data_IF_217660460872
#
_entry.id   IF_217660460872
#
_cell.length_a   1.000
_cell.length_b   1.000
_cell.length_c   1.000
_cell.angle_alpha   90.00
_cell.angle_beta   90.00
_cell.angle_gamma   90.00
#
_symmetry.space_group_name_H-M   'P 1'
#
loop_
_entity.id
_entity.type
_entity.pdbx_description
1 polymer ?
#
# COMPACT_ATOMS: atom_id res chain seq x y z
N UNK A 1 27.24 45.33 -4.49
CA UNK A 1 25.80 44.03 -5.23
C UNK A 1 26.57 42.81 -5.77
N UNK A 2 27.65 42.15 -6.66
CA UNK A 2 27.93 41.07 -6.15
C UNK A 2 28.04 40.31 -4.99
N UNK A 3 28.69 41.10 -4.23
CA UNK A 3 28.68 39.93 -2.89
C UNK A 3 27.28 39.70 -1.80
N UNK A 4 26.31 40.68 -1.64
CA UNK A 4 24.70 40.70 -1.69
C UNK A 4 24.41 39.34 -2.44
N UNK A 5 24.51 39.36 -3.99
CA UNK A 5 23.84 38.62 -4.73
C UNK A 5 24.25 36.78 -4.39
N UNK A 6 25.63 36.52 -3.81
CA UNK A 6 26.07 35.70 -3.90
C UNK A 6 26.06 34.92 -2.34
N UNK A 7 25.85 35.74 -1.24
CA UNK A 7 25.40 35.47 -0.09
C UNK A 7 24.04 35.03 0.29
N UNK A 8 23.36 35.25 -0.84
CA UNK A 8 21.27 35.05 -1.39
C UNK A 8 21.38 33.93 -1.84
N UNK A 9 22.01 33.58 -2.60
CA UNK A 9 22.57 32.21 -3.25
C UNK A 9 22.83 31.47 -2.63
N UNK A 10 23.79 31.59 -1.76
CA UNK A 10 24.53 30.49 -0.64
C UNK A 10 23.42 30.29 0.45
N UNK A 11 22.73 31.19 1.22
CA UNK A 11 21.21 30.99 1.76
C UNK A 11 20.17 30.51 1.03
N UNK A 12 19.98 30.70 0.16
CA UNK A 12 18.72 29.59 -0.55
C UNK A 12 19.26 28.72 -0.69
N UNK A 13 20.55 27.93 -1.10
CA UNK A 13 21.10 26.41 -1.35
C UNK A 13 20.79 25.45 -0.08
N UNK A 14 21.19 26.69 0.98
CA UNK A 14 21.14 25.91 2.73
C UNK A 14 19.73 25.62 3.12
N UNK A 15 18.67 26.47 2.74
CA UNK A 15 17.72 25.64 2.96
C UNK A 15 17.02 25.04 2.26
N UNK A 16 17.39 24.33 0.61
CA UNK A 16 16.93 23.23 -0.08
C UNK A 16 17.93 22.58 0.70
N UNK A 17 18.87 22.57 1.20
CA UNK A 17 20.06 21.05 1.98
C UNK A 17 18.88 20.44 2.85
N UNK A 18 17.70 21.14 3.61
CA UNK A 18 17.01 20.37 4.41
C UNK A 18 16.48 19.86 3.86
N UNK A 19 16.83 18.45 3.58
CA UNK A 19 16.49 17.50 3.16
C UNK A 19 15.10 17.06 4.79
N UNK A 20 13.88 17.75 4.65
CA UNK A 20 13.34 16.86 5.99
C UNK A 20 13.08 15.61 4.54
N UNK A 21 12.71 14.03 5.00
CA UNK A 21 12.70 12.89 4.48
C UNK A 21 11.15 12.83 4.42
N UNK A 22 11.04 13.23 3.50
CA UNK A 22 9.78 13.73 2.60
C UNK A 22 9.30 11.32 2.67
N UNK A 23 8.89 11.16 3.40
CA UNK A 23 8.34 9.69 2.68
C UNK A 23 7.58 9.89 1.48
N UNK A 24 8.14 9.79 0.74
CA UNK A 24 7.52 9.47 -0.65
C UNK A 24 6.14 9.02 -0.74
N UNK A 25 5.54 9.29 -0.40
CA UNK A 25 4.07 8.80 -0.24
C UNK A 25 3.52 8.07 -1.33
N UNK A 26 3.89 6.89 -1.41
CA UNK A 26 3.84 6.23 -2.71
C UNK A 26 2.24 6.66 -3.74
N UNK A 27 2.43 7.40 -4.44
CA UNK A 27 1.02 7.94 -5.14
C UNK A 27 1.42 7.26 -6.21
N UNK A 28 1.01 5.90 -6.40
CA UNK A 28 1.62 5.39 -7.58
C UNK A 28 1.29 3.69 -7.73
N UNK A 29 0.86 3.06 -6.91
CA UNK A 29 0.58 1.80 -7.07
C UNK A 29 -0.84 1.35 -6.29
N UNK A 30 -2.00 1.34 -6.97
CA UNK A 30 -3.02 0.69 -6.30
C UNK A 30 -3.17 -0.52 -5.45
N UNK A 31 -2.36 -1.75 -6.12
CA UNK A 31 -2.07 -2.41 -5.44
C UNK A 31 -1.35 -2.58 -3.92
N UNK A 32 -0.72 -1.48 -3.96
CA UNK A 32 -0.33 -1.35 -2.51
C UNK A 32 -0.97 -2.35 -1.12
N UNK A 33 -0.07 -2.18 -0.26
CA UNK A 33 -0.92 -2.78 0.82
C UNK A 33 0.08 -2.37 1.91
N UNK A 34 -0.45 -1.12 3.07
CA UNK A 34 -0.25 -0.43 4.09
C UNK A 34 0.64 -1.43 5.04
N UNK A 35 -0.03 -2.55 5.43
CA UNK A 35 -0.38 -3.34 6.54
C UNK A 35 1.51 -4.35 6.17
N UNK A 36 1.73 -4.72 4.35
CA UNK A 36 2.50 -5.16 4.13
C UNK A 36 3.46 -3.78 4.24
N UNK A 37 3.65 -3.16 3.42
CA UNK A 37 4.77 -1.96 3.72
C UNK A 37 5.53 -1.71 5.11
N UNK A 38 4.13 -1.51 5.90
CA UNK A 38 4.56 -1.70 7.30
C UNK A 38 5.71 -2.72 8.10
N UNK A 39 5.41 -4.09 7.61
CA UNK A 39 5.93 -5.20 7.51
C UNK A 39 7.20 -5.24 7.40
N UNK A 40 7.52 -4.74 6.40
CA UNK A 40 8.64 -4.83 5.22
C UNK A 40 9.88 -3.58 5.73
N UNK A 41 8.80 -2.51 6.29
CA UNK A 41 9.94 -1.46 7.42
C UNK A 41 9.99 -1.80 8.59
N UNK A 42 9.55 -2.21 9.47
CA UNK A 42 9.40 -3.03 10.54
C UNK A 42 10.55 -3.90 10.23
N UNK A 43 10.16 -5.04 9.39
CA UNK A 43 12.01 -5.98 9.67
C UNK A 43 13.09 -5.17 9.20
N UNK A 44 12.93 -4.24 7.95
CA UNK A 44 14.30 -3.12 7.87
C UNK A 44 14.75 -2.96 9.20
N UNK A 45 13.89 -2.09 10.07
CA UNK A 45 14.78 -1.61 11.30
C UNK A 45 15.04 -2.54 11.93
N UNK A 46 14.53 -4.09 12.38
CA UNK A 46 14.54 -4.89 13.08
C UNK A 46 15.88 -5.49 12.99
N UNK A 47 16.41 -5.38 11.64
CA UNK A 47 17.88 -5.99 11.04
C UNK A 47 18.59 -4.61 11.01
N UNK A 48 18.47 -3.70 11.75
CA UNK A 48 19.70 -2.60 11.80
C UNK A 48 20.39 -3.23 13.06
N UNK A 49 21.67 -2.65 12.96
CA UNK A 49 22.75 -3.20 13.99
C UNK A 49 23.16 -1.56 14.77
N UNK A 50 22.44 -1.38 16.01
CA UNK A 50 21.88 -2.22 16.59
C UNK A 50 20.21 -2.24 15.89
N UNK A 51 19.24 -3.31 16.65
CA UNK A 51 18.00 -2.81 16.15
C UNK A 51 17.37 -1.83 16.58
N UNK A 52 16.32 -1.38 15.87
CA UNK A 52 15.88 0.06 15.93
C UNK A 52 14.12 0.33 16.60
N UNK A 53 14.05 -0.88 17.78
CA UNK A 53 12.63 -1.07 17.85
C UNK A 53 12.00 0.59 17.59
N UNK A 54 12.51 1.15 18.08
CA UNK A 54 11.38 2.87 17.75
C UNK A 54 11.13 3.04 16.84
N UNK A 55 11.88 2.70 15.44
CA UNK A 55 11.13 3.37 14.33
C UNK A 55 10.25 1.98 13.86
N UNK A 56 10.69 0.76 14.01
CA UNK A 56 9.66 -0.32 13.35
C UNK A 56 8.45 -0.58 14.37
N UNK A 57 8.11 0.18 15.67
CA UNK A 57 7.14 0.35 16.52
C UNK A 57 6.10 1.80 15.92
N UNK A 58 7.24 2.73 15.16
CA UNK A 58 6.10 3.43 14.75
C UNK A 58 5.59 3.16 13.37
N UNK A 59 6.44 2.38 12.44
CA UNK A 59 5.53 1.88 11.43
C UNK A 59 4.83 0.88 11.97
N UNK A 60 4.58 -0.03 12.76
CA UNK A 60 3.41 -0.57 12.93
C UNK A 60 2.09 0.52 13.58
N UNK A 61 2.37 1.55 14.49
CA UNK A 61 1.37 2.15 14.86
C UNK A 61 0.66 2.87 13.41
N UNK A 62 1.16 3.18 12.99
CA UNK A 62 0.54 3.74 11.09
C UNK A 62 -0.42 2.71 10.77
N UNK A 63 -0.56 1.49 11.08
CA UNK A 63 -1.55 0.56 10.65
C UNK A 63 -2.37 -0.52 11.27
N UNK A 64 -2.08 0.44 13.14
CA UNK A 64 -2.65 -0.54 14.05
C UNK A 64 -4.14 0.18 13.89
N UNK A 65 -4.36 0.83 13.70
CA UNK A 65 -6.56 1.47 13.60
C UNK A 65 -6.91 0.28 12.57
N UNK A 66 -6.09 0.06 11.49
CA UNK A 66 -6.93 -0.78 9.91
C UNK A 66 -6.79 -2.22 10.77
N UNK A 67 -5.44 -2.32 11.28
CA UNK A 67 -5.39 -3.90 12.32
C UNK A 67 -6.64 -3.88 12.95
N UNK A 68 -7.15 -3.00 13.92
CA UNK A 68 -7.65 -3.32 14.94
C UNK A 68 -9.21 -3.02 14.65
N UNK A 69 -9.53 -2.10 13.44
CA UNK A 69 -10.89 -2.52 12.88
C UNK A 69 -11.38 -3.72 12.35
N UNK A 70 -10.35 -4.07 11.77
CA UNK A 70 -10.58 -5.30 10.47
C UNK A 70 -10.18 -6.96 11.69
N UNK A 71 -9.58 -6.69 12.59
CA UNK A 71 -9.56 -8.17 13.10
C UNK A 71 -9.27 -8.08 15.29
N UNK A 72 -9.97 -7.14 14.84
CA UNK A 72 -10.29 -6.54 16.66
C UNK A 72 -8.75 -6.45 17.13
N UNK A 73 -9.11 -5.80 18.44
CA UNK A 73 -7.89 -5.61 19.18
C UNK A 73 -6.64 -6.52 20.11
N UNK A 74 -6.81 -7.21 19.90
CA UNK A 74 -6.19 -8.59 20.71
C UNK A 74 -4.72 -8.82 19.70
N UNK A 75 -4.57 -8.69 18.63
CA UNK A 75 -3.24 -9.10 17.53
C UNK A 75 -2.33 -7.53 17.55
N UNK A 76 -3.21 -6.19 17.91
CA UNK A 76 -2.40 -5.31 17.91
C UNK A 76 -1.55 -5.35 19.93
N UNK A 77 -2.49 -5.64 20.65
CA UNK A 77 -2.20 -6.20 22.30
C UNK A 77 -0.79 -6.93 22.58
N UNK A 78 -1.12 -8.11 21.60
CA UNK A 78 0.06 -8.88 21.78
C UNK A 78 1.33 -8.27 20.92
N UNK A 79 1.41 -7.69 20.06
CA UNK A 79 2.33 -6.55 19.13
C UNK A 79 3.51 -5.99 20.42
N UNK A 80 2.29 -5.09 21.00
CA UNK A 80 3.10 -4.29 21.92
C UNK A 80 3.30 -4.40 22.77
N UNK A 81 3.31 -5.73 23.32
CA UNK A 81 3.27 -6.57 24.85
C UNK A 81 5.16 -7.44 24.20
N UNK A 82 5.20 -7.27 22.92
CA UNK A 82 6.71 -7.85 22.08
C UNK A 82 7.74 -6.74 22.28
N UNK A 83 7.26 -5.57 21.42
CA UNK A 83 8.06 -4.13 21.42
C UNK A 83 8.11 -3.90 22.96
N UNK A 84 7.70 -4.08 23.87
CA UNK A 84 7.47 -3.91 25.60
C UNK A 84 9.15 -4.57 25.99
N UNK A 85 9.36 -5.82 25.41
CA UNK A 85 9.88 -6.75 25.43
C UNK A 85 11.80 -6.98 24.61
N UNK A 86 11.41 -5.76 23.57
CA UNK A 86 12.36 -5.82 22.46
C UNK A 86 12.57 -7.02 22.02
N UNK A 87 11.62 -7.93 21.76
CA UNK A 87 11.67 -9.60 21.31
C UNK A 87 11.39 -9.40 20.09
N UNK A 88 12.34 -8.81 19.26
CA UNK A 88 12.67 -9.00 17.49
C UNK A 88 11.89 -10.23 17.30
N UNK A 89 12.39 -11.21 17.56
CA UNK A 89 11.51 -12.34 16.54
C UNK A 89 9.92 -12.90 17.26
N UNK A 90 9.52 -12.23 18.22
CA UNK A 90 8.27 -12.16 18.26
C UNK A 90 7.21 -11.59 17.42
N UNK A 91 7.83 -9.83 17.58
CA UNK A 91 7.50 -8.98 17.08
C UNK A 91 7.15 -9.65 15.12
N UNK A 92 8.20 -9.93 14.88
CA UNK A 92 8.56 -10.29 13.06
C UNK A 92 7.33 -11.14 12.98
N UNK A 93 7.40 -12.25 13.96
CA UNK A 93 6.48 -13.63 14.08
C UNK A 93 5.03 -13.37 13.74
N UNK A 94 4.91 -12.55 15.15
CA UNK A 94 3.57 -11.57 14.74
C UNK A 94 3.04 -10.85 14.02
N UNK A 95 3.51 -10.22 13.23
CA UNK A 95 3.50 -9.37 11.96
C UNK A 95 2.68 -10.32 10.74
N UNK A 96 3.65 -11.46 11.21
CA UNK A 96 3.46 -12.08 9.85
C UNK A 96 2.49 -13.20 9.95
N UNK A 97 1.83 -13.09 10.96
CA UNK A 97 0.48 -13.98 11.30
C UNK A 97 -0.80 -12.83 11.13
N UNK A 98 -0.59 -11.60 11.58
CA UNK A 98 -1.25 -10.34 11.38
C UNK A 98 -1.39 -10.51 9.73
N UNK A 99 -0.18 -10.69 8.98
CA UNK A 99 -0.45 -10.39 7.31
C UNK A 99 -1.33 -12.11 6.30
N UNK A 100 -1.05 -12.79 7.06
CA UNK A 100 -1.64 -14.17 6.96
C UNK A 100 -3.25 -13.67 7.03
N UNK A 101 -3.66 -13.20 7.93
CA UNK A 101 -4.84 -12.68 8.09
C UNK A 101 -5.38 -11.63 7.45
N UNK A 102 -4.27 -11.09 6.88
CA UNK A 102 -5.45 -9.43 5.94
C UNK A 102 -4.89 -10.40 4.61
N UNK A 103 -4.54 -11.18 3.82
CA UNK A 103 -4.67 -12.21 3.29
C UNK A 103 -5.71 -13.27 3.07
N UNK A 104 -6.39 -13.35 4.08
CA UNK A 104 -7.94 -14.46 4.16
C UNK A 104 -8.93 -13.56 4.47
N UNK A 105 -8.68 -12.26 4.68
CA UNK A 105 -9.91 -11.13 4.56
C UNK A 105 -9.84 -10.91 3.42
N UNK A 106 -8.76 -10.46 2.75
CA UNK A 106 -9.15 -10.01 1.27
C UNK A 106 -9.63 -11.30 0.70
N UNK A 107 -9.16 -12.14 0.11
CA UNK A 107 -9.51 -13.45 -0.10
C UNK A 107 -10.96 -14.06 -0.19
N UNK A 108 -11.73 -13.50 1.12
CA UNK A 108 -12.89 -13.34 1.60
C UNK A 108 -13.53 -12.73 1.08
N UNK A 109 -13.35 -10.93 1.08
CA UNK A 109 -14.15 -10.33 -0.10
C UNK A 109 -13.94 -10.65 -1.38
N UNK A 110 -12.77 -11.11 -2.39
CA UNK A 110 -13.11 -11.55 -3.37
C UNK A 110 -13.86 -12.42 -3.40
N UNK A 111 -14.45 -13.35 -3.00
CA UNK A 111 -14.75 -14.54 -3.09
C UNK A 111 -16.41 -13.89 -3.04
N UNK A 112 -17.04 -12.82 -1.82
CA UNK A 112 -18.24 -12.14 -1.51
C UNK A 112 -18.45 -11.28 -3.18
N UNK A 113 -17.19 -11.12 -3.40
CA UNK A 113 -17.54 -9.45 -4.69
C UNK A 113 -17.10 -10.23 -6.01
N UNK A 114 -16.99 -11.59 -5.75
CA UNK A 114 -16.35 -12.53 -7.10
C UNK A 114 -17.45 -11.97 -8.56
N UNK A 115 -18.28 -11.41 -8.71
CA UNK A 115 -18.98 -11.09 -9.63
C UNK A 115 -18.28 -9.52 -10.44
N UNK A 116 -17.86 -9.17 -9.77
CA UNK A 116 -17.68 -7.52 -9.65
C UNK A 116 -15.88 -7.72 -9.92
N UNK A 117 -15.59 -7.72 -11.45
CA UNK A 117 -13.89 -8.21 -11.93
C UNK A 117 -13.28 -7.59 -11.65
N UNK A 118 -13.48 -5.63 -11.61
CA UNK A 118 -12.16 -4.84 -11.25
C UNK A 118 -12.07 -4.83 -9.82
N UNK A 119 -12.88 -5.04 -8.49
CA UNK A 119 -13.13 -4.98 -7.62
C UNK A 119 -12.79 -5.98 -6.79
N UNK A 120 -12.63 -7.15 -7.54
CA UNK A 120 -11.75 -8.63 -6.96
C UNK A 120 -10.90 -8.97 -7.77
N UNK A 121 -10.39 -8.31 -8.62
CA UNK A 121 -8.69 -8.08 -9.06
C UNK A 121 -8.03 -7.02 -8.22
N UNK A 122 -8.69 -6.46 -8.01
CA UNK A 122 -7.99 -4.99 -7.01
C UNK A 122 -7.73 -5.88 -6.17
N UNK A 123 -8.60 -6.74 -5.22
CA UNK A 123 -8.73 -7.17 -3.78
C UNK A 123 -7.54 -8.54 -3.79
N UNK A 124 -7.66 -9.10 -4.74
CA UNK A 124 -7.07 -10.55 -4.82
C UNK A 124 -4.79 -9.99 -5.26
N UNK A 125 -5.34 -8.36 -6.03
CA UNK A 125 -3.53 -8.58 -6.03
C UNK A 125 -3.42 -7.73 -4.74
N UNK A 126 -4.16 -6.93 -4.53
CA UNK A 126 -3.75 -6.70 -2.65
C UNK A 126 -3.20 -7.28 -2.12
N UNK A 127 -3.72 -8.88 -1.56
CA UNK A 127 -3.53 -10.04 -1.54
C UNK A 127 -2.64 -10.68 -1.72
N UNK A 128 -2.09 -10.97 -3.13
CA UNK A 128 -1.34 -11.19 -3.44
C UNK A 128 0.19 -10.17 -2.91
N UNK A 129 0.34 -9.25 -2.93
CA UNK A 129 1.30 -8.09 -2.70
C UNK A 129 1.67 -8.35 -0.65
N UNK A 130 0.54 -8.61 -0.30
CA UNK A 130 0.73 -8.88 0.88
C UNK A 130 1.44 -10.33 1.28
N UNK A 131 1.13 -11.48 -0.09
CA UNK A 131 1.73 -12.08 0.53
C UNK A 131 3.55 -12.48 -0.32
N UNK A 132 3.72 -11.49 -1.35
CA UNK A 132 4.69 -11.11 -1.35
C UNK A 132 5.72 -10.62 -0.61
N UNK A 133 5.20 -9.64 0.41
CA UNK A 133 6.22 -9.60 1.53
C UNK A 133 5.99 -10.31 2.46
N UNK A 134 5.12 -11.90 2.76
CA UNK A 134 5.59 -12.82 3.47
C UNK A 134 6.56 -14.16 2.58
N UNK A 135 6.45 -13.74 1.21
CA UNK A 135 7.31 -14.74 0.43
C UNK A 135 8.40 -14.60 0.30
N UNK A 136 9.77 -14.06 1.11
CA UNK A 136 11.06 -14.16 1.88
C UNK A 136 11.28 -15.40 3.00
N UNK A 137 10.11 -14.94 3.68
CA UNK A 137 9.97 -16.04 5.39
C UNK A 137 9.59 -16.80 5.07
N UNK A 138 8.59 -17.08 4.09
CA UNK A 138 7.70 -18.85 3.59
C UNK A 138 9.22 -19.57 3.11
N UNK A 139 9.83 -18.51 1.75
CA UNK A 139 11.44 -19.29 1.16
C UNK A 139 12.40 -19.34 1.82
N UNK A 140 12.65 -18.79 2.66
CA UNK A 140 13.68 -19.34 3.91
C UNK A 140 13.43 -20.45 4.52
N UNK A 141 12.17 -21.19 4.94
CA UNK A 141 11.59 -22.22 5.79
C UNK A 141 11.48 -23.35 4.60
N UNK A 142 10.40 -23.03 3.50
CA UNK A 142 10.59 -23.86 2.55
C UNK A 142 9.88 -23.16 1.12
N UNK A 143 11.19 -23.20 0.01
CA UNK A 143 10.93 -22.65 -1.04
C UNK A 143 9.98 -23.76 -2.09
N UNK A 144 9.51 -24.47 -2.00
CA UNK A 144 8.34 -25.09 -2.74
C UNK A 144 7.18 -24.94 -2.22
N UNK A 145 6.96 -24.99 -0.86
CA UNK A 145 5.72 -24.32 -0.49
C UNK A 145 5.60 -22.70 -1.09
N UNK A 146 6.67 -21.62 -1.08
CA UNK A 146 6.85 -20.62 -1.30
C UNK A 146 6.32 -20.32 -3.10
N UNK A 147 6.71 -20.96 -3.73
CA UNK A 147 6.47 -21.41 -5.09
C UNK A 147 4.80 -21.77 -5.15
N UNK A 148 4.33 -22.72 -4.44
CA UNK A 148 3.32 -23.33 -4.56
C UNK A 148 2.27 -22.26 -4.09
N UNK A 149 2.55 -21.31 -3.05
CA UNK A 149 1.59 -20.47 -3.24
C UNK A 149 1.59 -19.43 -3.83
N UNK A 150 2.39 -18.81 -5.06
CA UNK A 150 2.73 -18.08 -5.72
C UNK A 150 1.71 -18.48 -7.09
N UNK A 151 1.92 -19.95 -7.18
CA UNK A 151 0.84 -20.31 -8.23
C UNK A 151 -0.51 -20.70 -8.31
N UNK A 152 -0.34 -20.53 -6.57
CA UNK A 152 -2.22 -20.56 -6.57
C UNK A 152 -2.98 -19.03 -6.44
N UNK A 153 -1.59 -18.40 -6.01
CA UNK A 153 -2.40 -16.61 -6.71
C UNK A 153 -2.79 -16.36 -7.71
N UNK A 154 -1.99 -17.44 -8.56
CA UNK A 154 -1.99 -17.20 -10.80
C UNK A 154 -3.17 -17.53 -10.96
N UNK A 155 -3.50 -19.18 -10.13
CA UNK A 155 -4.69 -19.54 -10.82
C UNK A 155 -5.82 -18.94 -10.07
N UNK A 156 -5.82 -18.02 -8.72
CA UNK A 156 -7.73 -17.40 -8.38
C UNK A 156 -7.45 -16.41 -9.47
N UNK A 157 -6.29 -15.48 -9.73
CA UNK A 157 -6.38 -14.21 -10.43
C UNK A 157 -6.96 -15.18 -11.81
N UNK A 158 -6.43 -15.74 -13.11
CA UNK A 158 -6.65 -16.38 -13.76
C UNK A 158 -8.44 -17.15 -13.69
N UNK A 159 -8.38 -17.25 -12.92
CA UNK A 159 -10.02 -17.22 -12.77
C UNK A 159 -11.15 -16.75 -12.34
N UNK A 160 -10.84 -15.29 -12.03
CA UNK A 160 -11.67 -14.29 -11.98
C UNK A 160 -12.45 -13.89 -13.83
N UNK A 161 -11.74 -14.77 -14.66
CA UNK A 161 -12.02 -14.49 -15.59
C UNK A 161 -11.44 -12.96 -16.72
N UNK A 162 -11.95 -12.81 -17.72
CA UNK A 162 -11.65 -11.18 -18.27
C UNK A 162 -12.83 -10.64 -19.27
N UNK A 163 -13.55 -9.43 -18.69
CA UNK A 163 -14.43 -9.46 -19.14
C UNK A 163 -14.25 -8.75 -20.77
N UNK A 164 -12.84 -8.65 -21.27
CA UNK A 164 -12.82 -8.07 -22.33
C UNK A 164 -13.07 -6.97 -22.84
N UNK A 165 -12.18 -6.26 -24.04
CA UNK A 165 -12.57 -5.15 -24.66
C UNK A 165 -13.79 -5.28 -25.39
N UNK A 166 -14.50 -4.70 -25.16
CA UNK A 166 -15.93 -4.03 -25.90
C UNK A 166 -16.35 -6.20 -26.05
N UNK A 167 -15.95 -6.70 -25.37
CA UNK A 167 -16.13 -8.23 -25.51
C UNK A 167 -15.28 -8.89 -26.29
N UNK A 168 -14.35 -8.33 -26.58
CA UNK A 168 -12.96 -9.27 -27.27
C UNK A 168 -11.93 -9.84 -26.10
N UNK A 169 -11.60 -11.23 -26.42
CA UNK A 169 -10.94 -11.70 -25.55
C UNK A 169 -11.49 -11.57 -23.92
N UNK A 170 -13.06 -11.86 -23.98
CA UNK A 170 -13.52 -12.74 -22.67
C UNK A 170 -13.15 -14.08 -22.52
N UNK A 171 -13.13 -14.42 -20.82
CA UNK A 171 -12.95 -15.11 -20.25
C UNK A 171 -13.99 -15.40 -19.46
N UNK A 172 -14.50 -16.77 -19.51
CA UNK A 172 -15.53 -16.82 -18.55
C UNK A 172 -15.19 -17.32 -16.99
N UNK A 173 -15.39 -16.51 -15.68
CA UNK A 173 -15.14 -16.67 -14.47
C UNK A 173 -15.70 -18.19 -14.03
N UNK A 174 -14.85 -18.66 -13.32
CA UNK A 174 -14.90 -19.75 -12.40
C UNK A 174 -14.64 -19.55 -10.81
N UNK A 175 -15.12 -19.58 -10.20
CA UNK A 175 -15.49 -19.41 -9.05
C UNK A 175 -15.27 -20.58 -8.15
N UNK A 176 -15.61 -21.69 -8.47
CA UNK A 176 -15.12 -22.68 -7.83
C UNK A 176 -13.44 -22.86 -7.85
N UNK A 177 -12.96 -22.50 -8.86
CA UNK A 177 -11.20 -22.77 -9.34
C UNK A 177 -10.45 -21.93 -8.33
N UNK A 178 -11.38 -20.63 -8.55
CA UNK A 178 -10.88 -19.37 -6.68
C UNK A 178 -11.26 -19.85 -5.72
N UNK A 179 -12.28 -20.67 -5.14
CA UNK A 179 -12.06 -21.17 -3.87
C UNK A 179 -11.38 -22.56 -3.72
N UNK A 180 -10.67 -23.23 -4.76
CA UNK A 180 -9.70 -23.99 -4.64
C UNK A 180 -8.66 -23.74 -4.27
N UNK A 181 -8.28 -22.64 -5.14
CA UNK A 181 -7.05 -21.68 -5.19
C UNK A 181 -7.00 -20.90 -3.42
N UNK A 182 -7.93 -20.73 -3.19
CA UNK A 182 -7.91 -19.34 -2.02
C UNK A 182 -7.97 -20.44 -0.81
N UNK A 183 -8.74 -22.04 -0.69
CA UNK A 183 -8.41 -22.65 0.52
C UNK A 183 -6.99 -23.58 0.25
N UNK A 184 -6.25 -23.67 -0.86
CA UNK A 184 -4.62 -23.91 -0.70
C UNK A 184 -4.06 -22.89 -0.41
N UNK A 185 -4.14 -21.59 -0.50
CA UNK A 185 -3.20 -20.73 0.09
C UNK A 185 -3.50 -20.18 1.41
N UNK A 186 -4.82 -20.27 1.66
CA UNK A 186 -5.44 -20.54 3.13
C UNK A 186 -4.15 -21.28 3.98
N UNK A 187 -5.09 -22.87 3.77
CA UNK A 187 -4.14 -23.76 4.51
C UNK A 187 -3.22 -23.70 4.79
N UNK A 188 -2.19 -23.33 3.51
CA UNK A 188 -0.83 -23.37 3.53
C UNK A 188 -0.10 -22.49 4.46
N UNK A 189 -0.88 -21.31 4.78
CA UNK A 189 -0.57 -20.19 5.60
C UNK A 189 -0.65 -20.58 6.92
N UNK A 190 -1.81 -20.79 7.17
CA UNK A 190 -1.80 -21.89 8.39
C UNK A 190 -1.12 -22.76 8.98
N UNK A 191 -0.43 -23.46 8.15
CA UNK A 191 -0.09 -24.64 8.92
C UNK A 191 1.68 -23.99 8.88
N UNK A 192 1.86 -22.98 7.98
CA UNK A 192 3.11 -22.39 7.83
C UNK A 192 3.28 -21.63 9.22
N UNK A 193 2.55 -20.24 9.55
CA UNK A 193 2.02 -19.64 10.61
C UNK A 193 2.08 -20.31 11.83
N UNK A 194 1.62 -21.35 11.93
CA UNK A 194 0.98 -21.96 12.90
C UNK A 194 -0.46 -21.14 13.51
N UNK A 195 -1.37 -20.63 12.76
CA UNK A 195 -2.22 -20.05 12.86
C UNK A 195 -3.44 -21.51 13.34
N UNK A 196 -4.12 -20.90 14.96
CA UNK A 196 -4.95 -21.88 15.22
C UNK A 196 -6.41 -21.36 14.49
N UNK A 197 -6.61 -20.48 14.07
CA UNK A 197 -7.97 -20.31 13.77
C UNK A 197 -7.74 -18.96 12.27
N UNK A 198 -7.89 -18.22 11.81
CA UNK A 198 -8.38 -18.02 10.28
C UNK A 198 -9.36 -16.98 11.03
N UNK A 199 -10.35 -17.06 11.82
CA UNK A 199 -12.23 -16.42 12.39
C UNK A 199 -11.40 -15.51 13.67
N UNK A 200 -9.79 -15.01 13.54
CA UNK A 200 -9.88 -13.87 15.00
C UNK A 200 -10.21 -12.53 13.91
N UNK A 201 -11.18 -11.98 14.68
CA UNK A 201 -11.53 -10.64 14.39
C UNK A 201 -13.36 -10.83 13.78
N UNK A 202 -14.15 -9.69 13.97
CA UNK A 202 -15.27 -9.88 13.52
C UNK A 202 -15.21 -8.87 12.03
N UNK A 203 -14.70 -10.11 11.01
CA UNK A 203 -14.44 -9.38 9.26
C UNK A 203 -16.08 -8.77 9.72
N UNK A 204 -16.08 -7.38 9.74
CA UNK A 204 -17.55 -6.72 9.24
C UNK A 204 -16.84 -6.64 7.33
N UNK A 205 -18.00 -7.05 6.42
CA UNK A 205 -17.47 -7.26 5.46
C UNK A 205 -18.32 -5.97 4.58
N UNK A 206 -18.92 -5.32 6.06
CA UNK A 206 -19.50 -4.14 5.21
C UNK A 206 -18.49 -2.84 5.75
N UNK A 207 -17.25 -3.06 6.06
CA UNK A 207 -16.22 -2.13 6.09
C UNK A 207 -16.05 -1.41 4.43
N UNK A 208 -16.93 -0.26 5.06
CA UNK A 208 -16.04 0.39 3.59
C UNK A 208 -14.57 0.23 3.60
N UNK A 209 -13.79 -0.87 2.71
CA UNK A 209 -12.74 -0.08 2.48
C UNK A 209 -12.42 1.19 1.19
N UNK A 210 -11.48 1.85 2.28
CA UNK A 210 -11.33 2.92 1.30
C UNK A 210 -11.16 2.62 -0.15
N UNK A 211 -12.31 2.85 -0.61
CA UNK A 211 -12.05 3.00 -2.27
C UNK A 211 -10.49 3.96 -2.24
N UNK A 212 -10.08 3.36 -2.77
CA UNK A 212 -8.55 4.26 -3.50
C UNK A 212 -9.92 5.08 -4.36
N UNK A 213 -10.09 6.01 -4.78
CA UNK A 213 -10.60 6.58 -5.55
C UNK A 213 -9.88 6.51 -6.51
N UNK A 214 -9.97 5.77 -7.09
CA UNK A 214 -9.89 5.82 -8.67
C UNK A 214 -10.33 6.69 -9.31
N UNK A 215 -10.78 8.44 -8.84
CA UNK A 215 -10.06 9.22 -9.89
C UNK A 215 -11.85 9.28 -11.09
N UNK A 216 -12.58 8.95 -10.36
CA UNK A 216 -13.94 8.91 -10.64
C UNK A 216 -14.54 10.54 -10.72
N UNK A 217 -13.97 11.20 -9.95
CA UNK A 217 -14.00 12.47 -10.76
C UNK A 217 -13.02 12.70 -11.78
N UNK A 218 -13.08 13.06 -13.09
CA UNK A 218 -12.73 13.67 -13.70
C UNK A 218 -12.45 15.30 -13.63
N UNK A 219 -11.06 15.65 -12.24
CA UNK A 219 -10.88 16.75 -11.97
C UNK A 219 -10.23 17.71 -13.90
N UNK A 220 -11.09 17.81 -14.58
CA UNK A 220 -11.29 19.02 -15.35
C UNK A 220 -11.34 19.99 -14.12
N UNK A 221 -10.46 21.17 -14.42
CA UNK A 221 -10.41 22.23 -13.20
C UNK A 221 -12.06 22.59 -13.42
N UNK A 222 -12.42 22.77 -12.10
CA UNK A 222 -14.12 23.25 -12.17
C UNK A 222 -13.81 24.86 -12.67
N UNK A 223 -13.80 24.89 -14.10
CA UNK A 223 -13.90 26.33 -14.72
C UNK A 223 -14.82 27.67 -13.87
N UNK A 224 -16.09 27.02 -12.91
CA UNK A 224 -16.83 27.58 -12.31
C UNK A 224 -16.22 28.36 -10.97
N UNK A 225 -14.98 27.63 -10.61
CA UNK A 225 -14.37 28.55 -9.34
C UNK A 225 -13.37 29.50 -9.63
N UNK A 226 -13.51 30.45 -9.76
CA UNK A 226 -12.65 32.09 -9.51
C UNK A 226 -11.43 31.72 -8.75
N UNK A 227 -11.31 31.01 -8.00
CA UNK A 227 -9.83 30.68 -6.95
C UNK A 227 -8.99 30.06 -8.12
N UNK A 228 -9.39 29.13 -8.92
CA UNK A 228 -9.11 28.12 -10.01
C UNK A 228 -7.90 28.94 -11.15
N UNK A 229 -8.60 30.09 -11.96
CA UNK A 229 -8.20 31.18 -12.59
C UNK A 229 -7.00 31.72 -11.84
N UNK A 230 -6.44 32.24 -10.52
CA UNK A 230 -6.17 32.75 -9.68
C UNK A 230 -3.90 32.47 -10.38
N UNK A 231 -3.86 31.11 -10.53
CA UNK A 231 -2.56 30.65 -10.84
C UNK A 231 -2.19 30.91 -12.43
N UNK A 232 -3.21 30.82 -13.21
CA UNK A 232 -3.04 31.41 -14.80
C UNK A 232 -3.58 32.79 -14.64
N UNK A 233 -3.77 33.69 -13.67
CA UNK A 233 -3.46 35.00 -13.73
C UNK A 233 -2.26 35.81 -13.34
N UNK A 234 -1.39 35.19 -12.46
CA UNK A 234 -0.15 35.15 -11.84
C UNK A 234 0.93 35.02 -13.10
N UNK A 235 0.54 34.21 -13.85
CA UNK A 235 1.51 33.27 -15.14
C UNK A 235 1.56 34.28 -16.07
N UNK A 236 0.30 34.47 -16.67
CA UNK A 236 -0.06 35.89 -17.44
C UNK A 236 0.48 37.37 -16.82
N UNK A 237 0.49 37.90 -15.92
CA UNK A 237 0.97 39.09 -15.00
C UNK A 237 2.43 39.21 -15.11
N UNK A 238 2.99 37.62 -14.56
CA UNK A 238 4.58 37.55 -15.33
C UNK A 238 5.45 37.81 -17.03
N UNK A 239 4.20 37.14 -17.64
CA UNK A 239 4.64 37.13 -19.00
C UNK A 239 4.53 38.43 -19.41
N UNK A 240 3.39 39.07 -19.25
CA UNK A 240 3.24 40.78 -19.51
C UNK A 240 4.46 41.32 -18.75
N UNK A 241 4.65 41.18 -17.77
CA UNK A 241 5.83 41.44 -17.08
C UNK A 241 7.44 41.05 -17.78
N UNK A 242 7.61 40.47 -18.68
CA UNK A 242 8.84 40.02 -19.03
C UNK A 242 8.69 40.95 -20.14
N UNK A 243 7.96 40.67 -21.22
CA UNK A 243 7.26 41.24 -22.51
C UNK A 243 7.70 42.71 -22.42
N UNK A 244 6.92 43.56 -21.51
CA UNK A 244 7.14 45.07 -20.97
C UNK A 244 8.40 45.07 -20.88
N UNK A 245 9.17 44.49 -20.06
CA UNK A 245 10.45 44.60 -19.55
C UNK A 245 11.84 44.72 -20.73
N UNK A 246 10.97 43.67 -21.89
CA UNK A 246 11.95 43.07 -22.86
C UNK A 246 11.90 44.13 -24.11
N UNK A 247 10.60 44.40 -24.00
CA UNK A 247 10.57 45.87 -25.52
C UNK A 247 11.05 47.39 -24.55
N UNK A 248 11.02 47.95 -23.19
CA UNK A 248 11.46 48.88 -22.88
C UNK A 248 13.05 49.16 -23.07
N UNK A 249 13.92 47.86 -23.01
CA UNK A 249 15.08 47.22 -23.19
C UNK A 249 15.75 47.50 -24.55
N UNK A 250 14.75 47.61 -25.90
CA UNK A 250 15.36 47.34 -26.88
C UNK A 250 14.87 48.79 -27.39
N UNK A 251 14.26 49.78 -26.44
CA UNK A 251 13.92 51.16 -26.93
C UNK A 251 15.23 52.02 -25.93
#
# INVERSE_FOLDING_TARGET
>A
MKKISISLFIGIFLIFSIQTSAFAYSYGNPNEEKVAEAYKQMVAKLDENPANFKEAKKAYENVQEEIDQHMGKEPSKAMMKDFDKQNKEAIIADMQKILALNINRRLTNVDEKFSDYDTSKRLLAKAFATYEALSPAVGEHNKELDTKIKDEFNKALESLGNPGLFGVGQKEANQDTFKKSKDVILTSLQKEFKIKDFKVGHFDTSGKEEAVEGTGKTEWTDLSNLKNWAPIAVIVLVLVGVIVYAVRKRK
#
